data_IF_899075886007
#
_entry.id   IF_899075886007
#
_cell.length_a   1.000
_cell.length_b   1.000
_cell.length_c   1.000
_cell.angle_alpha   90.00
_cell.angle_beta   90.00
_cell.angle_gamma   90.00
#
_symmetry.space_group_name_H-M   'P 1'
#
loop_
_entity.id
_entity.type
_entity.pdbx_description
1 polymer ?
#
# COMPACT_ATOMS: atom_id res chain seq x y z
N UNK A 1 -14.08 41.20 -26.76
CA UNK A 1 -12.36 40.75 -27.10
C UNK A 1 -11.90 40.33 -26.21
N UNK A 2 -11.75 38.97 -26.94
CA UNK A 2 -10.92 37.58 -25.77
C UNK A 2 -9.80 38.23 -25.05
N UNK A 3 -8.42 39.21 -25.33
CA UNK A 3 -7.65 39.57 -24.76
C UNK A 3 -6.87 38.50 -25.14
N UNK A 4 -6.96 38.15 -26.34
CA UNK A 4 -5.77 37.37 -27.25
C UNK A 4 -4.90 38.15 -28.19
N UNK A 5 -4.76 39.29 -28.08
CA UNK A 5 -3.94 40.38 -28.51
C UNK A 5 -2.76 40.73 -27.92
N UNK A 6 -3.30 40.54 -26.70
CA UNK A 6 -1.74 41.04 -25.63
C UNK A 6 -0.80 39.53 -25.48
N UNK A 7 0.24 39.71 -25.57
CA UNK A 7 1.22 38.87 -25.12
C UNK A 7 1.28 38.01 -23.94
N UNK A 8 0.42 37.68 -23.48
CA UNK A 8 0.93 37.21 -21.95
C UNK A 8 1.84 35.90 -21.76
N UNK A 9 2.87 36.57 -21.44
CA UNK A 9 4.04 35.96 -21.39
C UNK A 9 3.67 35.19 -19.41
N UNK A 10 3.23 34.38 -19.76
CA UNK A 10 3.23 33.93 -18.42
C UNK A 10 4.86 33.11 -17.93
N UNK A 11 5.11 34.16 -17.00
CA UNK A 11 6.69 33.86 -16.52
C UNK A 11 6.17 32.74 -15.63
N UNK A 12 7.39 31.60 -15.89
CA UNK A 12 7.50 30.59 -14.91
C UNK A 12 8.23 30.69 -13.23
N UNK A 13 8.81 31.99 -13.90
CA UNK A 13 9.63 32.52 -12.16
C UNK A 13 8.54 32.41 -11.03
N UNK A 14 8.92 31.47 -10.05
CA UNK A 14 7.96 31.93 -9.07
C UNK A 14 6.90 30.40 -8.93
N UNK A 15 6.97 30.08 -9.54
CA UNK A 15 5.35 29.42 -10.28
C UNK A 15 5.92 27.91 -9.04
N UNK A 16 6.81 27.62 -8.92
CA UNK A 16 6.90 26.20 -7.74
C UNK A 16 6.11 26.57 -6.29
N UNK A 17 6.74 28.25 -6.00
CA UNK A 17 6.52 28.57 -4.84
C UNK A 17 4.89 29.18 -4.78
N UNK A 18 4.22 29.04 -6.09
CA UNK A 18 2.99 29.61 -5.79
C UNK A 18 1.76 28.72 -5.56
N UNK A 19 2.23 27.25 -6.29
CA UNK A 19 1.04 26.08 -6.56
C UNK A 19 1.88 25.24 -5.10
N UNK A 20 3.11 25.18 -4.36
CA UNK A 20 4.01 24.20 -3.38
C UNK A 20 3.60 25.44 -1.82
N UNK A 21 2.38 25.86 -2.23
CA UNK A 21 2.09 26.68 -0.54
C UNK A 21 1.40 25.83 0.38
N UNK A 22 1.71 26.20 1.72
CA UNK A 22 1.35 25.62 2.73
C UNK A 22 0.30 24.98 3.16
N UNK A 23 -1.22 25.75 2.36
CA UNK A 23 -2.16 25.29 2.51
C UNK A 23 -2.67 24.54 1.13
N UNK A 24 -1.47 24.59 -0.15
CA UNK A 24 -2.22 23.45 -0.77
C UNK A 24 -1.46 22.53 -0.13
N UNK A 25 -0.55 21.88 0.27
CA UNK A 25 0.50 21.08 0.93
C UNK A 25 -0.85 20.42 1.84
N UNK A 26 -0.95 21.25 2.71
CA UNK A 26 -2.13 20.82 4.01
C UNK A 26 -3.58 20.43 3.75
N UNK A 27 -4.23 20.70 1.97
CA UNK A 27 -4.99 20.25 1.41
C UNK A 27 -4.98 19.05 0.84
N UNK A 28 -3.62 18.91 0.10
CA UNK A 28 -3.11 17.47 -0.25
C UNK A 28 -3.39 16.40 0.60
N UNK A 29 -2.50 16.76 1.74
CA UNK A 29 -2.69 15.82 3.06
C UNK A 29 -4.30 15.59 3.26
N UNK A 30 -4.72 16.63 3.48
CA UNK A 30 -6.19 16.17 3.43
C UNK A 30 -7.04 15.08 2.89
N UNK A 31 -6.96 15.38 1.55
CA UNK A 31 -7.74 14.92 0.27
C UNK A 31 -6.90 13.43 0.55
N UNK A 32 -5.58 13.09 0.76
CA UNK A 32 -5.03 11.54 0.85
C UNK A 32 -5.78 11.07 1.69
N UNK A 33 -5.77 11.48 3.27
CA UNK A 33 -6.61 10.91 4.71
C UNK A 33 -7.62 10.85 4.14
N UNK A 34 -8.87 11.53 3.03
CA UNK A 34 -9.61 11.36 2.99
C UNK A 34 -10.42 10.10 1.84
N UNK A 35 -9.14 10.44 0.72
CA UNK A 35 -9.39 9.24 0.03
C UNK A 35 -9.01 7.77 0.30
N UNK A 36 -8.21 7.14 1.79
CA UNK A 36 -8.44 6.46 2.44
C UNK A 36 -9.25 5.36 2.75
N UNK A 37 -10.14 4.60 2.19
CA UNK A 37 -11.14 3.36 2.03
C UNK A 37 -10.92 1.82 2.75
N UNK A 38 -11.76 2.16 3.95
CA UNK A 38 -11.88 0.61 4.66
C UNK A 38 -12.84 -0.12 3.80
N UNK A 39 -12.35 -1.21 3.03
CA UNK A 39 -13.55 -2.05 2.02
C UNK A 39 -13.94 -3.09 2.72
N UNK A 40 -12.84 -3.40 4.01
CA UNK A 40 -13.66 -4.36 4.97
C UNK A 40 -12.83 -4.31 5.93
N UNK A 41 -13.28 -4.91 7.27
CA UNK A 41 -12.65 -4.64 8.40
C UNK A 41 -13.78 -5.57 9.73
N UNK A 42 -13.38 -6.77 9.28
CA UNK A 42 -13.96 -7.97 9.77
C UNK A 42 -13.10 -8.02 11.58
N UNK A 43 -13.99 -8.33 12.69
CA UNK A 43 -13.69 -8.24 14.02
C UNK A 43 -13.37 -7.33 14.27
N UNK A 44 -13.55 -6.09 13.83
CA UNK A 44 -12.59 -4.73 14.28
C UNK A 44 -10.96 -4.88 14.17
N UNK A 45 -10.31 -5.38 13.34
CA UNK A 45 -8.86 -5.64 12.82
C UNK A 45 -8.08 -4.52 12.91
N UNK A 46 -9.22 -3.73 12.24
CA UNK A 46 -8.43 -2.39 12.21
C UNK A 46 -9.14 -1.54 13.12
N UNK A 47 -8.73 -0.57 14.17
CA UNK A 47 -6.68 0.08 14.29
C UNK A 47 -5.98 -1.18 14.24
N UNK A 48 -5.03 -1.36 14.58
CA UNK A 48 -4.46 -2.37 14.30
C UNK A 48 -3.31 -2.33 15.78
N UNK A 49 -3.77 -3.13 16.62
CA UNK A 49 -2.41 -3.12 18.26
C UNK A 49 -1.47 -3.22 17.86
N UNK A 50 -0.68 -1.74 18.70
CA UNK A 50 0.69 -1.32 18.32
C UNK A 50 1.90 -2.87 19.20
N UNK A 51 1.05 -3.52 20.22
CA UNK A 51 2.34 -4.29 20.87
C UNK A 51 2.16 -5.73 20.02
N UNK A 52 1.78 -6.09 18.99
CA UNK A 52 1.49 -7.34 19.03
C UNK A 52 2.43 -7.35 17.56
N UNK A 53 3.13 -8.39 17.46
CA UNK A 53 4.40 -8.79 16.27
C UNK A 53 3.66 -8.87 14.48
N UNK A 54 4.18 -8.02 14.06
CA UNK A 54 3.84 -7.54 13.07
C UNK A 54 4.71 -8.47 11.47
N UNK A 55 3.97 -9.40 10.90
CA UNK A 55 4.97 -9.31 9.75
C UNK A 55 4.14 -8.62 8.05
N UNK A 56 5.24 -7.72 7.33
CA UNK A 56 4.97 -7.17 6.51
C UNK A 56 5.17 -7.96 5.25
N UNK A 57 4.46 -8.26 3.96
CA UNK A 57 4.25 -9.04 3.03
C UNK A 57 4.50 -7.90 2.08
N UNK A 58 5.57 -7.27 1.30
CA UNK A 58 5.80 -6.50 0.44
C UNK A 58 5.51 -6.85 -0.89
N UNK A 59 4.69 -6.66 -1.60
CA UNK A 59 3.91 -6.95 -2.92
C UNK A 59 4.24 -6.03 -3.55
N UNK A 60 5.44 -5.27 -4.53
CA UNK A 60 6.04 -4.41 -5.27
C UNK A 60 7.47 -4.31 -5.64
N UNK A 61 7.50 -3.20 -6.41
CA UNK A 61 8.90 -2.75 -6.55
C UNK A 61 9.51 -2.66 -5.64
N UNK A 62 11.27 -3.02 -5.46
CA UNK A 62 12.08 -2.62 -4.31
C UNK A 62 11.31 -0.96 -3.93
N UNK A 63 11.61 -1.07 -2.65
CA UNK A 63 11.53 0.75 -2.34
C UNK A 63 9.95 1.48 -2.58
N UNK A 64 9.44 0.89 -3.20
CA UNK A 64 7.56 1.62 -3.54
C UNK A 64 6.96 1.21 -2.09
N UNK A 65 7.36 0.72 -1.20
CA UNK A 65 6.29 0.14 0.43
C UNK A 65 7.90 1.33 1.13
N UNK A 66 8.56 1.49 0.65
CA UNK A 66 9.25 1.81 2.14
C UNK A 66 8.92 3.04 2.88
N UNK A 67 8.56 4.44 2.08
CA UNK A 67 7.60 4.97 3.14
C UNK A 67 6.61 4.37 4.02
N UNK A 68 5.89 3.11 3.08
CA UNK A 68 4.81 3.00 4.64
C UNK A 68 5.25 2.36 5.49
N UNK A 69 6.50 1.48 5.53
CA UNK A 69 7.44 0.55 5.98
C UNK A 69 7.51 1.45 6.92
N UNK A 70 8.57 2.80 7.24
CA UNK A 70 9.09 3.73 7.49
C UNK A 70 8.24 4.02 8.79
N UNK A 71 6.80 4.40 8.37
CA UNK A 71 5.77 4.69 9.29
C UNK A 71 4.99 4.13 10.10
N UNK A 72 5.11 3.03 9.46
CA UNK A 72 4.27 1.86 10.14
C UNK A 72 5.44 1.55 11.35
N UNK A 73 6.56 0.99 11.78
CA UNK A 73 7.49 0.84 12.48
C UNK A 73 7.53 1.65 13.38
N UNK A 74 7.05 3.25 13.21
CA UNK A 74 6.71 3.95 14.36
C UNK A 74 5.60 3.62 15.32
N UNK A 75 4.76 2.79 14.95
CA UNK A 75 3.12 2.72 15.93
C UNK A 75 3.23 1.65 16.21
N UNK A 76 4.16 0.28 15.51
CA UNK A 76 4.08 -0.81 16.04
C UNK A 76 5.13 -1.59 15.93
N UNK A 77 5.37 -2.57 16.77
CA UNK A 77 7.18 -3.64 16.82
C UNK A 77 6.87 -4.96 17.83
N UNK A 78 7.24 -5.29 17.91
CA UNK A 78 8.90 -5.48 16.28
C UNK A 78 7.82 -5.98 15.04
N UNK A 79 8.42 -5.67 14.11
CA UNK A 79 8.22 -5.51 12.77
C UNK A 79 9.24 -6.54 11.64
N UNK A 80 8.65 -7.44 10.91
CA UNK A 80 9.31 -7.71 10.28
C UNK A 80 8.85 -7.71 8.65
N UNK A 81 10.02 -7.55 7.58
CA UNK A 81 9.30 -7.10 6.41
C UNK A 81 10.00 -8.62 5.46
N UNK A 82 9.12 -8.75 4.43
CA UNK A 82 9.23 -10.11 3.76
C UNK A 82 8.79 -9.86 2.55
N UNK A 83 9.52 -9.67 0.74
CA UNK A 83 9.17 -9.36 -0.48
C UNK A 83 8.75 -10.63 -0.95
N UNK A 84 7.89 -10.40 -1.71
CA UNK A 84 7.55 -11.32 -3.26
C UNK A 84 8.06 -10.72 -4.47
N UNK A 85 9.20 -11.12 -5.07
CA UNK A 85 9.00 -11.27 -6.33
C UNK A 85 8.69 -11.90 -7.17
N UNK A 86 8.22 -11.26 -8.70
CA UNK A 86 7.92 -12.20 -9.59
C UNK A 86 8.83 -13.58 -10.04
N UNK A 87 9.87 -13.40 -10.02
CA UNK A 87 10.93 -14.33 -10.33
C UNK A 87 10.72 -15.69 -9.50
N UNK A 88 9.82 -15.78 -8.21
CA UNK A 88 10.18 -16.64 -6.92
C UNK A 88 9.74 -17.26 -6.98
N UNK A 89 10.55 -18.44 -6.42
CA UNK A 89 10.53 -20.37 -6.44
C UNK A 89 9.43 -20.66 -5.44
N UNK A 90 8.73 -21.79 -5.95
CA UNK A 90 7.36 -22.22 -4.87
C UNK A 90 8.38 -22.49 -3.16
N UNK A 91 10.09 -22.94 -3.95
CA UNK A 91 10.79 -23.02 -2.35
C UNK A 91 10.90 -21.82 -1.24
N UNK A 92 10.91 -20.87 -2.17
CA UNK A 92 11.17 -19.38 -1.57
C UNK A 92 9.77 -19.06 -1.17
N UNK A 93 9.05 -19.27 -1.41
CA UNK A 93 7.60 -19.05 -1.55
C UNK A 93 7.10 -19.73 -0.06
N UNK A 94 7.30 -21.41 -0.38
CA UNK A 94 7.28 -22.27 1.07
C UNK A 94 7.76 -21.32 2.53
N UNK A 95 9.01 -21.28 2.77
CA UNK A 95 9.83 -20.80 3.39
C UNK A 95 9.39 -19.35 3.82
N UNK A 96 8.99 -18.38 2.96
CA UNK A 96 8.22 -17.37 3.57
C UNK A 96 6.99 -17.55 4.32
N UNK A 97 6.49 -18.18 3.39
CA UNK A 97 5.00 -18.72 4.41
C UNK A 97 5.18 -19.39 5.56
N UNK A 98 5.64 -20.20 6.08
CA UNK A 98 6.49 -20.59 7.28
C UNK A 98 6.63 -19.54 7.94
N UNK A 99 7.31 -18.77 7.73
CA UNK A 99 7.96 -17.27 8.74
C UNK A 99 7.34 -16.79 8.93
N UNK A 100 6.13 -15.96 7.85
CA UNK A 100 4.68 -15.65 8.43
C UNK A 100 3.92 -16.31 9.20
N UNK A 101 3.96 -17.36 9.61
CA UNK A 101 3.09 -18.01 10.76
C UNK A 101 3.39 -18.06 12.01
N UNK A 102 4.95 -17.19 12.81
CA UNK A 102 5.57 -16.83 13.91
C UNK A 102 4.77 -15.75 14.54
N UNK A 103 4.01 -14.83 13.29
CA UNK A 103 3.47 -13.43 13.64
C UNK A 103 2.61 -13.80 14.54
N UNK A 104 2.02 -12.52 14.75
CA UNK A 104 0.52 -12.57 15.64
C UNK A 104 -0.60 -11.98 14.27
N UNK A 105 0.05 -11.19 13.08
CA UNK A 105 -0.32 -10.28 12.02
C UNK A 105 0.32 -10.52 11.02
N UNK A 106 -0.03 -10.69 10.00
CA UNK A 106 0.38 -10.37 8.64
C UNK A 106 -0.14 -8.80 7.61
N UNK A 107 0.29 -7.82 8.11
CA UNK A 107 0.23 -6.90 6.59
C UNK A 107 0.79 -6.91 5.76
N UNK A 108 -0.51 -7.10 4.45
CA UNK A 108 0.41 -7.57 2.89
C UNK A 108 0.30 -5.64 2.78
N UNK A 109 0.99 -4.94 2.24
CA UNK A 109 1.25 -4.00 1.18
C UNK A 109 1.59 -4.20 -0.28
N UNK A 110 0.67 -3.81 -1.23
CA UNK A 110 0.23 -3.59 -2.72
C UNK A 110 0.76 -2.76 -3.12
N UNK A 111 1.80 -2.33 -3.85
CA UNK A 111 1.87 -1.21 -4.83
C UNK A 111 2.35 -1.42 -6.37
N UNK A 112 2.27 -3.29 -6.53
CA UNK A 112 2.26 -3.43 -8.30
C UNK A 112 1.08 -3.25 -8.63
N UNK A 113 0.76 -2.56 -10.06
CA UNK A 113 -0.48 -2.71 -10.96
C UNK A 113 -1.05 -3.88 -11.31
N UNK A 114 -2.11 -4.09 -11.63
CA UNK A 114 -3.06 -5.07 -12.05
C UNK A 114 -2.30 -6.12 -12.76
N UNK A 115 -1.54 -5.89 -13.94
CA UNK A 115 -0.71 -6.56 -14.84
C UNK A 115 0.56 -7.55 -14.11
N UNK A 116 1.10 -6.81 -13.55
CA UNK A 116 2.59 -6.80 -12.66
C UNK A 116 1.98 -7.87 -11.39
N UNK A 117 0.93 -7.23 -10.37
CA UNK A 117 0.50 -8.72 -10.04
C UNK A 117 0.30 -10.10 -10.27
N UNK A 118 -0.89 -9.90 -11.43
CA UNK A 118 -1.02 -11.19 -11.58
C UNK A 118 -0.05 -11.97 -12.17
N UNK A 119 1.20 -11.84 -12.07
CA UNK A 119 2.39 -12.57 -12.19
C UNK A 119 2.39 -13.65 -10.57
N UNK A 120 2.10 -12.61 -9.50
CA UNK A 120 2.02 -13.25 -8.01
C UNK A 120 1.18 -13.92 -7.72
N UNK A 121 0.25 -13.81 -8.72
CA UNK A 121 -1.59 -13.54 -8.04
C UNK A 121 -1.46 -15.82 -7.64
N UNK A 122 -0.60 -15.95 -8.33
CA UNK A 122 -0.85 -17.91 -7.91
C UNK A 122 0.01 -17.80 -6.69
N UNK A 123 0.91 -17.35 -6.40
CA UNK A 123 1.41 -17.87 -5.24
C UNK A 123 1.01 -17.07 -4.31
N UNK A 124 0.39 -16.15 -3.98
CA UNK A 124 -0.46 -14.98 -2.85
C UNK A 124 -1.93 -15.74 -2.88
N UNK A 125 -2.78 -16.27 -3.80
CA UNK A 125 -4.03 -17.03 -3.92
C UNK A 125 -3.69 -18.46 -2.95
N UNK A 126 -2.61 -18.73 -3.30
CA UNK A 126 -2.07 -19.67 -1.70
C UNK A 126 -2.19 -19.92 -0.64
N UNK A 127 -1.85 -18.56 -0.34
CA UNK A 127 -1.80 -17.96 0.80
C UNK A 127 -2.79 -18.10 2.19
N UNK A 128 -2.45 -19.43 3.05
CA UNK A 128 -3.55 -19.60 4.09
C UNK A 128 -2.79 -20.02 5.65
N UNK A 129 -2.95 -18.31 5.88
CA UNK A 129 -2.38 -18.69 7.72
C UNK A 129 -3.85 -18.22 8.39
N UNK A 130 -3.50 -18.69 9.70
CA UNK A 130 -3.88 -18.82 11.08
C UNK A 130 -4.21 -17.53 11.64
N UNK A 131 -3.55 -16.37 10.97
CA UNK A 131 -3.55 -15.77 11.44
C UNK A 131 -4.25 -14.18 11.14
N UNK A 132 -4.48 -12.86 11.76
CA UNK A 132 -5.33 -12.20 10.80
C UNK A 132 -4.49 -11.38 9.98
N UNK A 133 -4.87 -11.41 8.41
CA UNK A 133 -4.25 -10.91 7.58
C UNK A 133 -4.91 -9.34 6.85
N UNK A 134 -4.20 -8.22 7.13
CA UNK A 134 -4.50 -7.05 6.67
C UNK A 134 -3.68 -6.64 5.30
N UNK A 135 -4.38 -6.32 4.30
CA UNK A 135 -4.12 -6.03 2.58
C UNK A 135 -4.62 -4.63 2.43
N UNK A 136 -3.64 -3.84 2.33
CA UNK A 136 -3.48 -2.91 2.01
C UNK A 136 -2.49 -2.64 0.36
N UNK A 137 -4.00 -1.58 -0.42
CA UNK A 137 -3.47 -1.51 -1.93
C UNK A 137 -2.76 0.07 -1.74
N UNK A 138 -1.86 0.15 -2.25
CA UNK A 138 -1.31 1.41 -2.79
C UNK A 138 -1.46 1.54 -4.48
N UNK A 139 -2.59 1.42 -4.52
CA UNK A 139 -2.37 1.17 -6.15
C UNK A 139 -3.97 1.78 -6.64
N UNK A 140 -4.32 1.23 -7.85
CA UNK A 140 -5.97 1.31 -8.19
C UNK A 140 -6.55 -0.19 -7.42
N UNK A 141 -7.81 -0.04 -7.53
CA UNK A 141 -8.64 -0.70 -7.13
C UNK A 141 -8.89 -2.15 -7.78
N UNK A 142 -8.60 -1.85 -9.25
CA UNK A 142 -8.23 -3.24 -10.33
C UNK A 142 -7.47 -4.18 -9.92
N UNK A 143 -6.02 -3.65 -9.38
CA UNK A 143 -4.83 -4.97 -8.42
C UNK A 143 -5.90 -6.01 -7.88
N UNK A 144 -7.06 -5.73 -7.10
CA UNK A 144 -7.51 -6.77 -5.92
C UNK A 144 -8.35 -7.65 -7.04
N UNK A 145 -8.61 -7.84 -8.66
CA UNK A 145 -9.02 -8.89 -9.14
C UNK A 145 -8.10 -10.07 -9.35
N UNK A 146 -6.98 -10.11 -9.69
CA UNK A 146 -5.84 -11.19 -9.49
C UNK A 146 -5.97 -11.68 -8.39
N UNK A 147 -6.35 -11.90 -6.94
CA UNK A 147 -5.65 -11.84 -5.98
C UNK A 147 -7.07 -11.99 -5.00
N UNK A 148 -8.47 -11.88 -5.85
CA UNK A 148 -9.67 -11.80 -5.37
C UNK A 148 -9.59 -13.69 -3.96
N UNK A 149 -8.90 -14.35 -4.38
CA UNK A 149 -9.25 -15.56 -3.74
C UNK A 149 -8.36 -15.36 -2.08
N UNK A 150 -7.05 -14.89 -2.58
CA UNK A 150 -6.35 -13.99 -1.02
C UNK A 150 -7.00 -13.40 -0.43
N UNK A 151 -7.85 -12.56 -1.42
CA UNK A 151 -8.49 -11.41 -0.28
C UNK A 151 -9.36 -11.77 0.63
N UNK A 152 -10.73 -12.95 0.06
CA UNK A 152 -11.79 -13.88 0.58
C UNK A 152 -10.89 -13.90 1.69
N UNK A 153 -10.04 -14.26 1.94
CA UNK A 153 -9.81 -14.83 3.33
C UNK A 153 -9.21 -13.84 4.46
N UNK A 154 -8.83 -12.74 4.12
CA UNK A 154 -7.92 -11.68 4.50
C UNK A 154 -9.29 -11.07 5.75
N UNK A 155 -8.83 -10.21 6.85
CA UNK A 155 -9.78 -9.81 7.91
C UNK A 155 -10.06 -8.60 7.57
N UNK A 156 -9.13 -7.97 6.91
CA UNK A 156 -9.17 -6.24 6.57
C UNK A 156 -8.49 -6.11 4.82
N UNK A 157 -9.24 -5.43 4.47
CA UNK A 157 -8.57 -4.74 2.95
C UNK A 157 -8.78 -3.14 3.22
N UNK A 158 -7.62 -2.45 2.56
CA UNK A 158 -7.79 -0.75 2.72
C UNK A 158 -7.41 -0.41 1.11
N UNK A 159 -7.85 0.47 0.71
CA UNK A 159 -7.05 1.31 -0.15
C UNK A 159 -6.40 2.44 -0.25
N UNK A 160 -5.74 2.96 -0.29
CA UNK A 160 -4.63 4.29 0.11
C UNK A 160 -4.44 5.36 -1.45
N UNK A 161 -4.76 4.49 -2.44
CA UNK A 161 -4.35 5.02 -3.83
C UNK A 161 -2.87 5.34 -4.15
N UNK A 162 -2.18 5.79 -2.95
CA UNK A 162 -0.77 5.78 -3.14
C UNK A 162 -0.03 5.54 -1.18
N UNK A 163 1.50 5.06 -2.24
CA UNK A 163 2.51 4.66 -0.76
C UNK A 163 3.20 6.35 -0.54
N UNK A 164 3.66 7.06 -1.96
CA UNK A 164 4.13 8.25 -2.15
C UNK A 164 4.06 9.48 -1.14
N UNK A 165 5.22 10.05 -0.42
CA UNK A 165 5.45 11.25 -0.06
C UNK A 165 5.66 11.97 -0.73
N UNK A 166 4.62 12.94 -1.08
CA UNK A 166 5.09 14.37 -2.37
C UNK A 166 6.26 15.34 -1.01
#
# INVERSE_FOLDING_TARGET
LLGLDQENRISADGLNGRIHTVEAQALASKLRFAGVTVLRNNFSTIPLPADQSTAILCVGREKSDQPFIDRFVQYTSPVECFRITKDMTEEEWYRITNDLKRFRRVVISVTMEKEELAACAPLLNTLDLQVPVTCVFFTSYRAMFPIRTMLERTAAVVLAHSSEED
#
